data_IF_364718801820
#
_entry.id   IF_364718801820
#
_cell.length_a   1.000
_cell.length_b   1.000
_cell.length_c   1.000
_cell.angle_alpha   90.00
_cell.angle_beta   90.00
_cell.angle_gamma   90.00
#
_symmetry.space_group_name_H-M   'P 1'
#
loop_
_entity.id
_entity.type
_entity.pdbx_description
1 polymer ?
#
# COMPACT_ATOMS: atom_id res chain seq x y z
N UNK A 1 -24.75 -22.80 -2.59
CA UNK A 1 -24.68 -22.08 -4.21
C UNK A 1 -26.32 -21.46 -4.00
N UNK A 2 -26.20 -20.06 -2.68
CA UNK A 2 -27.91 -19.77 -2.65
C UNK A 2 -27.27 -18.56 -1.90
N UNK A 3 -26.11 -18.00 -1.96
CA UNK A 3 -25.97 -16.48 -1.33
C UNK A 3 -26.37 -15.25 -2.06
N UNK A 4 -26.42 -15.08 -3.40
CA UNK A 4 -26.64 -14.03 -3.88
C UNK A 4 -27.69 -14.35 -4.69
N UNK A 5 -29.07 -13.59 -4.07
CA UNK A 5 -30.39 -13.36 -4.88
C UNK A 5 -30.37 -11.92 -4.39
N UNK A 6 -30.64 -10.74 -5.27
CA UNK A 6 -30.93 -9.65 -5.36
C UNK A 6 -32.46 -9.46 -4.60
N UNK A 7 -32.16 -8.93 -3.18
CA UNK A 7 -33.64 -8.31 -2.79
C UNK A 7 -32.80 -7.74 -1.52
N UNK A 8 -33.76 -6.43 -0.98
CA UNK A 8 -33.38 -4.89 -0.58
C UNK A 8 -33.15 -5.06 0.99
N UNK A 9 -33.23 -5.85 1.48
CA UNK A 9 -32.90 -5.81 3.05
C UNK A 9 -32.11 -7.15 3.50
N UNK A 10 -30.63 -6.56 3.35
CA UNK A 10 -29.26 -7.96 4.02
C UNK A 10 -28.71 -6.68 4.69
N UNK A 11 -28.81 -6.53 6.05
CA UNK A 11 -27.82 -6.53 6.61
C UNK A 11 -27.15 -7.56 7.12
N UNK A 12 -26.00 -7.74 6.84
CA UNK A 12 -24.82 -8.21 7.25
C UNK A 12 -24.97 -8.58 8.67
N UNK A 13 -25.37 -9.72 9.18
CA UNK A 13 -25.37 -9.65 10.39
C UNK A 13 -23.86 -9.61 10.85
N UNK A 14 -23.96 -9.21 12.26
CA UNK A 14 -22.70 -9.16 12.68
C UNK A 14 -21.42 -10.62 12.89
N UNK A 15 -22.33 -11.63 13.05
CA UNK A 15 -22.24 -13.22 12.81
C UNK A 15 -21.52 -13.45 11.62
N UNK A 16 -22.52 -13.00 10.28
CA UNK A 16 -22.29 -13.24 8.74
C UNK A 16 -20.67 -12.21 8.26
N UNK A 17 -20.75 -11.30 8.95
CA UNK A 17 -19.29 -10.24 8.79
C UNK A 17 -18.29 -10.77 9.47
N UNK A 18 -18.35 -11.66 10.53
CA UNK A 18 -17.31 -12.04 11.35
C UNK A 18 -16.61 -13.65 10.41
N UNK A 19 -17.68 -14.16 10.27
CA UNK A 19 -17.58 -15.83 9.44
C UNK A 19 -16.74 -15.48 8.34
N UNK A 20 -16.90 -13.56 7.32
CA UNK A 20 -16.53 -13.38 6.20
C UNK A 20 -15.32 -13.16 6.33
N UNK A 21 -14.71 -12.06 7.03
CA UNK A 21 -13.58 -11.94 8.02
C UNK A 21 -12.83 -12.83 8.28
N UNK A 22 -13.04 -14.02 9.33
CA UNK A 22 -12.24 -15.26 9.64
C UNK A 22 -11.65 -15.85 8.08
N UNK A 23 -13.05 -16.17 7.44
CA UNK A 23 -12.98 -17.21 5.88
C UNK A 23 -11.73 -16.10 4.83
N UNK A 24 -11.94 -15.29 5.12
CA UNK A 24 -10.92 -14.26 4.30
C UNK A 24 -9.53 -14.16 4.54
N UNK A 25 -9.35 -14.08 6.11
CA UNK A 25 -8.31 -13.60 6.39
C UNK A 25 -7.18 -15.30 6.49
N UNK A 26 -8.63 -16.24 6.92
CA UNK A 26 -7.54 -17.30 6.51
C UNK A 26 -6.96 -17.72 4.75
N UNK A 27 -7.93 -17.21 3.79
CA UNK A 27 -7.56 -17.18 2.47
C UNK A 27 -6.34 -16.41 2.17
N UNK A 28 -6.26 -15.34 3.22
CA UNK A 28 -4.86 -14.05 2.74
C UNK A 28 -4.01 -14.45 3.72
N UNK A 29 -4.09 -15.30 4.67
CA UNK A 29 -2.89 -16.31 5.40
C UNK A 29 -2.48 -17.28 4.09
N UNK A 30 -2.89 -18.22 3.31
CA UNK A 30 -2.70 -19.27 2.30
C UNK A 30 -2.24 -18.49 1.31
N UNK A 31 -2.86 -17.39 1.23
CA UNK A 31 -2.09 -16.69 -0.51
C UNK A 31 -0.72 -15.92 0.03
N UNK A 32 -0.12 -15.29 1.45
CA UNK A 32 0.35 -14.44 2.10
C UNK A 32 1.54 -15.93 2.04
N UNK A 33 1.05 -17.04 2.16
CA UNK A 33 2.46 -17.94 2.45
C UNK A 33 2.67 -18.47 1.04
N UNK A 34 1.94 -18.35 -0.02
CA UNK A 34 2.18 -18.83 -1.36
C UNK A 34 3.16 -17.66 -2.11
N UNK A 35 3.15 -16.27 -1.78
CA UNK A 35 3.75 -14.82 -1.92
C UNK A 35 4.90 -15.31 -1.57
N UNK A 36 4.81 -15.05 -0.42
CA UNK A 36 6.18 -15.30 0.51
C UNK A 36 7.31 -16.80 -0.18
N UNK A 37 6.39 -17.68 -0.22
CA UNK A 37 7.04 -18.79 -0.74
C UNK A 37 7.97 -18.36 -1.97
N UNK A 38 6.83 -17.51 -2.75
CA UNK A 38 6.94 -18.34 -4.26
C UNK A 38 7.71 -17.14 -5.41
N UNK A 39 7.19 -15.65 -4.81
CA UNK A 39 7.74 -14.63 -5.14
C UNK A 39 8.69 -13.76 -4.60
N UNK A 40 8.56 -13.37 -3.09
CA UNK A 40 9.00 -12.77 -2.29
C UNK A 40 9.14 -13.45 -0.78
N UNK A 41 10.57 -14.71 -0.94
CA UNK A 41 11.57 -15.37 0.14
C UNK A 41 11.75 -14.04 0.52
N UNK A 42 12.15 -14.18 2.24
CA UNK A 42 12.92 -13.47 3.10
C UNK A 42 14.14 -14.09 3.67
N UNK A 43 15.16 -13.52 3.24
CA UNK A 43 16.72 -14.25 3.90
C UNK A 43 16.85 -13.52 4.82
N UNK A 44 17.80 -14.68 5.87
CA UNK A 44 17.82 -14.35 7.53
C UNK A 44 19.18 -15.45 7.35
N UNK A 45 19.72 -14.64 8.35
CA UNK A 45 21.10 -15.10 9.39
C UNK A 45 21.06 -15.04 10.79
N UNK A 46 21.51 -16.01 11.72
CA UNK A 46 20.95 -16.02 13.02
C UNK A 46 22.11 -16.36 13.46
N UNK A 47 23.25 -16.62 13.43
CA UNK A 47 24.99 -16.33 13.65
C UNK A 47 25.53 -17.49 13.19
N UNK A 48 27.00 -17.77 13.65
CA UNK A 48 28.70 -18.00 13.11
C UNK A 48 28.86 -19.40 13.62
N UNK A 49 28.98 -20.37 12.60
CA UNK A 49 30.36 -21.63 13.16
C UNK A 49 29.25 -22.62 13.53
N UNK A 50 28.79 -23.43 12.52
CA UNK A 50 29.55 -24.87 12.50
C UNK A 50 29.55 -25.11 11.02
N UNK A 51 30.61 -25.53 10.45
CA UNK A 51 30.88 -25.63 8.92
C UNK A 51 29.68 -25.74 7.93
N UNK A 52 30.21 -24.73 7.19
CA UNK A 52 29.70 -24.70 5.61
C UNK A 52 29.38 -25.91 4.76
N UNK A 53 29.94 -26.85 5.51
CA UNK A 53 29.25 -28.20 5.02
C UNK A 53 27.87 -28.86 6.04
N UNK A 54 27.41 -28.26 6.88
CA UNK A 54 26.16 -29.20 7.64
C UNK A 54 24.58 -28.49 6.77
N UNK A 55 24.79 -27.27 6.44
CA UNK A 55 23.55 -27.17 5.76
C UNK A 55 23.33 -28.00 4.46
N UNK A 56 23.86 -29.44 4.70
CA UNK A 56 23.74 -30.37 3.22
C UNK A 56 23.32 -29.84 2.03
N UNK A 57 24.03 -30.36 0.79
CA UNK A 57 23.67 -29.87 -0.47
C UNK A 57 21.87 -29.82 -0.75
N UNK A 58 21.50 -28.88 -1.35
CA UNK A 58 20.57 -29.22 -2.62
C UNK A 58 19.28 -30.42 -2.14
N UNK A 59 18.45 -30.02 -1.28
CA UNK A 59 17.18 -30.28 -1.23
C UNK A 59 16.33 -29.11 -1.88
N UNK A 60 16.52 -28.63 -2.96
CA UNK A 60 15.60 -27.36 -3.81
C UNK A 60 14.46 -27.35 -3.90
N UNK A 61 13.75 -27.72 -2.40
CA UNK A 61 12.45 -27.70 -2.05
C UNK A 61 12.17 -26.48 -1.32
N UNK A 62 11.25 -25.83 -2.12
CA UNK A 62 10.84 -24.64 -1.53
C UNK A 62 9.57 -24.73 -0.58
N UNK A 63 10.10 -25.75 0.93
CA UNK A 63 9.29 -25.74 1.82
C UNK A 63 8.45 -24.55 2.47
N UNK A 64 9.17 -23.85 2.32
CA UNK A 64 9.31 -22.74 3.54
C UNK A 64 9.41 -21.06 3.18
N UNK A 65 8.50 -20.18 4.01
CA UNK A 65 8.52 -18.47 2.72
C UNK A 65 9.35 -17.44 3.20
N UNK A 66 10.45 -18.51 3.85
CA UNK A 66 11.89 -17.94 3.74
C UNK A 66 13.53 -18.53 3.86
N UNK A 67 14.49 -18.18 3.50
CA UNK A 67 15.55 -18.91 3.02
C UNK A 67 16.71 -18.70 4.65
N UNK A 68 17.30 -19.59 4.97
CA UNK A 68 18.54 -19.24 5.49
C UNK A 68 19.91 -19.38 4.81
N UNK A 69 20.88 -18.33 5.31
CA UNK A 69 22.23 -17.97 4.65
C UNK A 69 22.91 -18.36 5.61
N UNK A 70 24.36 -18.54 5.07
CA UNK A 70 25.24 -18.26 6.06
C UNK A 70 26.33 -17.32 6.24
N UNK A 71 25.93 -16.38 6.18
CA UNK A 71 26.43 -14.53 6.10
C UNK A 71 25.45 -13.56 6.41
N UNK A 72 25.31 -12.92 7.16
CA UNK A 72 24.82 -11.40 6.96
C UNK A 72 24.71 -10.90 5.84
N UNK A 73 25.75 -10.58 5.47
CA UNK A 73 26.37 -10.13 3.65
C UNK A 73 25.19 -11.10 2.92
N UNK A 74 25.09 -12.34 2.98
CA UNK A 74 24.82 -12.80 1.57
C UNK A 74 23.05 -12.42 1.96
N UNK A 75 22.49 -12.51 2.83
CA UNK A 75 21.02 -12.57 3.48
C UNK A 75 20.84 -10.83 3.02
N UNK A 76 21.37 -9.75 3.68
CA UNK A 76 21.34 -8.75 2.67
C UNK A 76 21.23 -8.75 1.36
N UNK A 77 22.58 -9.09 0.80
CA UNK A 77 22.62 -8.77 -0.78
C UNK A 77 20.91 -9.45 -1.78
N UNK A 78 20.70 -10.79 -1.02
CA UNK A 78 19.59 -11.85 -1.67
C UNK A 78 18.20 -10.56 -1.58
N UNK A 79 18.22 -10.45 0.14
CA UNK A 79 16.79 -9.20 0.22
C UNK A 79 16.55 -8.33 -0.59
N UNK A 80 17.98 -7.39 -0.60
CA UNK A 80 18.06 -6.45 -1.89
C UNK A 80 17.87 -6.22 -2.95
N UNK A 81 18.77 -7.53 -3.69
CA UNK A 81 18.58 -8.12 -5.68
C UNK A 81 16.79 -7.81 -5.64
N UNK A 82 16.35 -8.58 -4.67
CA UNK A 82 14.70 -9.07 -5.11
C UNK A 82 13.70 -8.12 -4.98
N UNK A 83 14.49 -6.67 -3.72
CA UNK A 83 13.49 -5.95 -3.43
C UNK A 83 14.02 -4.72 -4.87
N UNK A 84 14.86 -4.90 -5.80
CA UNK A 84 15.21 -3.52 -6.74
C UNK A 84 14.35 -4.34 -7.39
N UNK A 85 14.66 -5.75 -7.89
CA UNK A 85 14.30 -6.23 -9.05
C UNK A 85 12.22 -6.18 -9.43
N UNK A 86 11.76 -6.54 -7.93
CA UNK A 86 10.19 -6.40 -7.96
C UNK A 86 10.00 -4.52 -7.99
N UNK A 87 11.01 -3.91 -7.34
CA UNK A 87 10.48 -2.43 -7.74
C UNK A 87 10.46 -1.75 -9.03
N UNK A 88 11.10 -2.53 -9.73
CA UNK A 88 11.43 -2.53 -11.17
C UNK A 88 9.96 -2.92 -12.07
N UNK A 89 10.01 -4.10 -11.50
CA UNK A 89 8.31 -4.98 -11.90
C UNK A 89 7.16 -3.78 -11.87
N UNK A 90 7.21 -3.06 -10.56
CA UNK A 90 6.19 -2.47 -9.81
C UNK A 90 6.41 -1.01 -10.95
N UNK A 91 7.23 -0.64 -11.09
CA UNK A 91 7.48 0.32 -12.06
C UNK A 91 7.11 0.13 -13.62
N UNK A 92 7.39 -1.32 -14.03
CA UNK A 92 6.97 -1.30 -15.12
C UNK A 92 5.02 -1.96 -15.47
N UNK A 93 4.55 -2.49 -14.18
CA UNK A 93 3.35 -2.20 -13.79
C UNK A 93 2.49 -0.78 -13.87
N UNK A 94 2.87 -0.06 -13.05
CA UNK A 94 2.65 1.38 -12.67
C UNK A 94 2.48 2.05 -14.79
N UNK A 95 3.03 1.65 -15.33
CA UNK A 95 3.34 2.02 -16.63
C UNK A 95 2.15 1.15 -17.16
N UNK A 96 1.90 -0.11 -17.59
CA UNK A 96 1.09 -0.82 -17.75
C UNK A 96 -0.02 -0.04 -17.67
N UNK A 97 -1.02 0.04 -16.29
CA UNK A 97 -1.43 0.82 -15.37
C UNK A 97 -2.06 1.73 -16.15
N UNK A 98 -1.16 2.99 -16.17
CA UNK A 98 -1.42 4.14 -16.50
C UNK A 98 -2.35 4.28 -18.13
N UNK A 99 -1.24 3.31 -18.75
CA UNK A 99 -1.68 3.00 -20.13
C UNK A 99 -2.99 2.64 -20.25
N UNK A 100 -3.30 1.40 -19.64
CA UNK A 100 -4.85 1.27 -19.68
C UNK A 100 -5.73 1.87 -19.11
N UNK A 101 -5.62 2.37 -17.88
CA UNK A 101 -6.75 3.54 -17.31
C UNK A 101 -6.77 4.68 -17.76
N UNK A 102 -5.45 5.30 -18.99
CA UNK A 102 -5.76 6.16 -19.49
C UNK A 102 -6.22 6.07 -20.93
N UNK A 103 -6.16 4.89 -21.52
CA UNK A 103 -6.65 4.93 -22.82
C UNK A 103 -7.68 3.69 -23.36
N UNK A 104 -7.69 2.69 -22.46
CA UNK A 104 -8.22 1.70 -22.89
C UNK A 104 -9.81 1.17 -22.18
N UNK A 105 -9.54 1.78 -20.47
CA UNK A 105 -10.87 1.60 -19.89
C UNK A 105 -10.49 2.23 -18.51
N UNK A 106 -12.21 2.72 -18.12
CA UNK A 106 -11.91 3.40 -16.64
C UNK A 106 -12.52 2.27 -15.75
N UNK A 107 -11.25 2.15 -14.56
CA UNK A 107 -11.50 1.01 -13.71
C UNK A 107 -12.99 1.02 -12.93
N UNK A 108 -13.82 -0.09 -13.02
CA UNK A 108 -15.33 -0.31 -13.21
C UNK A 108 -16.29 -0.20 -12.24
N UNK A 109 -15.52 1.27 -11.35
CA UNK A 109 -16.28 1.12 -9.78
C UNK A 109 -16.83 2.45 -9.40
N UNK A 110 -17.25 2.32 -8.45
CA UNK A 110 -17.81 3.57 -7.82
C UNK A 110 -18.89 3.61 -9.12
N UNK A 111 -18.77 5.18 -9.42
CA UNK A 111 -19.82 6.25 -10.47
C UNK A 111 -19.52 4.88 -11.83
N UNK A 112 -18.45 4.42 -12.15
CA UNK A 112 -18.63 3.62 -13.42
C UNK A 112 -18.81 2.34 -13.30
N UNK A 113 -18.97 1.68 -11.74
CA UNK A 113 -19.56 0.35 -11.68
C UNK A 113 -20.58 -0.43 -13.14
N UNK A 114 -21.10 0.12 -13.69
CA UNK A 114 -21.75 -0.16 -14.19
C UNK A 114 -21.38 0.05 -15.75
N UNK A 115 -19.79 -0.10 -16.01
CA UNK A 115 -19.00 -0.48 -16.93
C UNK A 115 -18.70 -1.84 -17.61
N UNK A 116 -18.85 -2.50 -16.01
CA UNK A 116 -18.39 -3.79 -15.88
C UNK A 116 -19.32 -4.83 -16.48
N UNK A 117 -19.07 -5.99 -16.64
CA UNK A 117 -19.90 -6.87 -17.90
C UNK A 117 -19.91 -8.28 -17.00
N UNK A 118 -18.89 -8.21 -15.72
CA UNK A 118 -18.81 -9.09 -15.03
C UNK A 118 -19.89 -9.03 -13.53
N UNK A 119 -20.99 -10.24 -13.69
CA UNK A 119 -22.16 -10.09 -13.00
C UNK A 119 -22.04 -10.03 -11.42
N UNK A 120 -20.85 -10.78 -10.92
CA UNK A 120 -20.50 -11.25 -9.76
C UNK A 120 -20.10 -9.73 -8.69
N UNK A 121 -20.63 -8.98 -7.97
CA UNK A 121 -20.28 -8.25 -6.83
C UNK A 121 -20.36 -8.56 -5.66
N UNK A 122 -19.59 -7.65 -4.90
CA UNK A 122 -19.34 -7.77 -3.19
C UNK A 122 -19.87 -6.33 -3.01
N UNK A 123 -20.59 -6.74 -1.21
CA UNK A 123 -21.02 -5.35 -1.24
C UNK A 123 -20.05 -4.47 -0.79
N UNK A 124 -20.40 -3.27 -1.16
CA UNK A 124 -19.23 -2.12 -0.92
C UNK A 124 -18.17 -1.93 0.27
N UNK A 125 -18.46 -2.26 1.26
CA UNK A 125 -18.21 -1.92 2.91
C UNK A 125 -17.15 -3.29 2.86
N UNK A 126 -17.48 -4.51 2.67
CA UNK A 126 -16.78 -5.59 2.34
C UNK A 126 -16.00 -5.79 0.81
N UNK A 127 -16.00 -5.47 0.28
CA UNK A 127 -14.81 -5.16 -0.64
C UNK A 127 -13.68 -4.02 -0.35
N UNK A 128 -14.41 -3.29 0.11
CA UNK A 128 -12.92 -2.21 0.57
C UNK A 128 -11.87 -2.65 2.27
N UNK A 129 -12.99 -3.50 2.81
CA UNK A 129 -12.09 -4.24 3.92
C UNK A 129 -11.34 -5.34 3.44
N UNK A 130 -11.47 -6.19 2.42
CA UNK A 130 -10.97 -7.45 1.82
C UNK A 130 -10.26 -6.81 0.64
N UNK A 131 -10.41 -6.05 0.04
CA UNK A 131 -9.10 -5.17 -0.61
C UNK A 131 -8.06 -4.89 -0.61
N UNK A 132 -7.74 -4.20 0.97
CA UNK A 132 -6.65 -3.49 1.37
C UNK A 132 -6.13 -3.58 2.56
N UNK A 133 -6.80 -4.83 3.17
CA UNK A 133 -6.45 -5.82 4.56
C UNK A 133 -5.11 -6.43 4.51
N UNK A 134 -4.72 -7.11 3.00
CA UNK A 134 -3.38 -8.15 2.98
C UNK A 134 -2.58 -7.00 3.52
N UNK A 135 -2.28 -6.02 3.14
CA UNK A 135 -0.97 -5.11 3.36
C UNK A 135 -0.69 -5.43 4.89
N UNK A 136 -1.91 -4.93 6.23
CA UNK A 136 -1.89 -5.26 7.55
C UNK A 136 -1.47 -6.78 7.76
N UNK A 137 -2.41 -7.40 6.87
CA UNK A 137 -1.59 -9.10 6.94
C UNK A 137 -0.36 -9.30 6.55
N UNK A 138 0.14 -8.69 5.67
CA UNK A 138 1.58 -9.26 5.38
C UNK A 138 3.00 -8.83 6.85
N UNK A 139 2.24 -7.79 7.41
CA UNK A 139 3.14 -7.38 8.43
C UNK A 139 3.08 -8.52 9.79
N UNK A 140 1.37 -8.62 10.12
CA UNK A 140 0.95 -9.32 11.10
C UNK A 140 1.53 -11.16 10.75
N UNK A 141 1.83 -11.21 9.87
CA UNK A 141 2.16 -12.24 9.23
C UNK A 141 3.87 -12.72 9.51
N UNK A 142 4.46 -11.64 8.74
CA UNK A 142 6.12 -11.55 9.36
C UNK A 142 5.59 -11.85 10.95
N UNK A 143 5.41 -10.73 11.98
CA UNK A 143 5.26 -10.57 13.45
C UNK A 143 5.32 -11.95 14.12
N UNK A 144 4.31 -12.26 13.90
CA UNK A 144 3.73 -13.73 14.51
C UNK A 144 4.34 -14.78 13.69
N UNK A 145 4.38 -15.17 12.61
CA UNK A 145 4.67 -16.46 12.01
C UNK A 145 6.27 -16.29 11.24
N UNK A 146 6.44 -15.49 10.43
CA UNK A 146 7.30 -15.73 9.79
C UNK A 146 8.96 -16.10 10.55
N UNK A 147 8.84 -14.85 11.05
CA UNK A 147 10.18 -14.07 11.90
C UNK A 147 10.58 -15.12 12.72
N UNK A 148 9.83 -15.61 13.93
CA UNK A 148 9.50 -16.84 14.48
C UNK A 148 9.96 -17.99 13.99
N UNK A 149 9.05 -18.58 13.52
CA UNK A 149 9.31 -19.87 12.46
C UNK A 149 10.27 -19.65 11.75
N UNK A 150 10.83 -18.82 11.25
CA UNK A 150 12.57 -18.57 11.07
C UNK A 150 13.75 -19.00 11.62
N UNK A 151 13.28 -18.17 13.01
CA UNK A 151 14.14 -18.24 14.32
C UNK A 151 14.46 -19.80 14.81
N UNK A 152 13.31 -20.03 15.06
CA UNK A 152 13.35 -22.04 15.38
C UNK A 152 14.11 -22.35 14.52
N UNK A 153 13.47 -22.42 13.42
CA UNK A 153 14.11 -23.28 12.52
C UNK A 153 15.68 -23.24 12.55
N UNK A 154 16.31 -22.13 12.61
CA UNK A 154 17.90 -21.94 12.53
C UNK A 154 18.50 -22.44 13.62
N UNK A 155 17.78 -22.45 14.94
CA UNK A 155 18.00 -23.08 16.00
C UNK A 155 17.86 -24.61 16.71
N UNK A 156 16.61 -24.92 16.24
CA UNK A 156 16.63 -26.48 15.95
C UNK A 156 17.68 -27.33 14.95
N UNK A 157 18.33 -26.78 13.61
CA UNK A 157 19.17 -27.02 13.09
C UNK A 157 20.51 -27.15 13.59
N UNK A 158 20.81 -26.22 14.26
CA UNK A 158 22.24 -25.56 14.99
C UNK A 158 22.68 -26.13 16.37
N UNK A 159 21.33 -27.03 17.01
CA UNK A 159 21.69 -27.39 18.04
C UNK A 159 21.54 -28.73 17.95
N UNK A 160 22.53 -29.06 17.77
CA UNK A 160 23.41 -30.61 18.10
C UNK A 160 23.78 -30.29 19.74
N UNK A 161 23.32 -29.56 20.42
CA UNK A 161 23.74 -29.87 21.94
C UNK A 161 22.77 -28.20 22.31
N UNK A 162 21.91 -28.61 23.77
CA UNK A 162 21.89 -27.53 24.42
C UNK A 162 20.86 -26.98 23.78
N UNK A 163 19.49 -27.07 24.97
CA UNK A 163 17.82 -26.30 25.01
C UNK A 163 17.84 -25.31 25.27
N UNK A 164 18.39 -24.15 25.03
CA UNK A 164 17.81 -22.89 25.23
C UNK A 164 17.24 -22.26 24.10
N UNK A 165 15.68 -22.77 23.79
CA UNK A 165 14.93 -22.16 22.85
C UNK A 165 14.25 -20.75 23.37
N UNK A 166 14.65 -19.75 22.73
CA UNK A 166 13.68 -18.41 23.10
C UNK A 166 12.02 -18.47 23.03
N UNK A 167 11.90 -18.36 24.26
CA UNK A 167 9.76 -17.87 24.47
C UNK A 167 9.57 -17.57 22.89
N UNK A 168 8.69 -17.81 22.81
CA UNK A 168 7.81 -17.75 21.41
C UNK A 168 7.56 -15.84 21.54
N UNK A 169 6.97 -15.39 22.49
CA UNK A 169 6.85 -14.02 23.13
C UNK A 169 8.10 -12.88 22.64
N UNK A 170 9.20 -13.79 22.92
CA UNK A 170 10.51 -12.66 23.09
C UNK A 170 10.98 -12.86 21.32
N UNK A 171 10.68 -13.76 20.39
CA UNK A 171 10.51 -13.44 18.79
C UNK A 171 9.94 -12.96 18.66
N UNK A 172 8.49 -12.65 18.86
CA UNK A 172 7.66 -11.53 18.42
C UNK A 172 7.94 -9.95 19.12
N UNK A 173 8.34 -9.89 20.38
CA UNK A 173 8.75 -8.94 20.71
C UNK A 173 9.48 -8.26 20.00
N UNK A 174 11.12 -9.08 19.27
CA UNK A 174 11.95 -9.02 18.27
C UNK A 174 11.41 -8.45 17.04
N UNK A 175 10.81 -9.28 16.68
CA UNK A 175 10.00 -9.14 15.43
C UNK A 175 9.27 -7.56 15.02
N UNK A 176 8.80 -7.09 16.37
CA UNK A 176 8.23 -6.01 16.42
C UNK A 176 9.29 -4.98 16.17
N UNK A 177 10.40 -4.84 17.35
CA UNK A 177 11.38 -4.52 17.15
C UNK A 177 11.97 -3.81 15.75
N UNK A 178 12.13 -4.51 15.41
CA UNK A 178 12.35 -4.50 13.32
C UNK A 178 11.15 -3.68 12.88
N UNK A 179 10.30 -3.38 13.35
CA UNK A 179 8.98 -1.96 12.57
C UNK A 179 9.85 -0.99 13.37
N UNK A 180 10.11 0.13 11.85
CA UNK A 180 10.63 1.32 11.66
C UNK A 180 9.41 2.31 11.26
N UNK A 181 9.76 3.32 11.53
CA UNK A 181 8.74 4.52 11.14
C UNK A 181 8.21 4.40 10.17
N UNK A 182 8.93 3.97 8.68
CA UNK A 182 8.24 4.27 7.39
C UNK A 182 7.45 2.65 7.64
N UNK A 183 7.73 1.55 8.28
CA UNK A 183 6.72 0.46 8.28
C UNK A 183 5.44 1.14 8.79
N UNK A 184 5.66 1.72 10.13
CA UNK A 184 4.59 2.11 10.76
C UNK A 184 3.77 3.15 10.18
N UNK A 185 4.06 4.13 9.87
CA UNK A 185 3.31 5.23 8.87
C UNK A 185 2.55 4.52 7.78
N UNK A 186 3.03 3.65 6.80
CA UNK A 186 2.47 2.70 6.10
C UNK A 186 1.15 1.60 6.56
N UNK A 187 1.82 1.04 8.06
CA UNK A 187 0.75 0.68 8.22
C UNK A 187 -0.69 1.31 9.65
N UNK A 188 -0.65 2.53 9.65
CA UNK A 188 -1.31 3.40 10.00
C UNK A 188 -2.07 4.17 9.00
N UNK A 189 -1.93 3.78 7.77
CA UNK A 189 -2.72 4.63 6.64
C UNK A 189 -3.16 3.01 6.17
N UNK A 190 -2.71 2.07 6.05
CA UNK A 190 -3.38 0.96 5.96
C UNK A 190 -4.45 0.28 6.84
N UNK A 191 -4.47 0.52 8.30
CA UNK A 191 -5.36 0.46 9.52
C UNK A 191 -6.57 0.85 9.19
N UNK A 192 -6.42 2.35 8.61
CA UNK A 192 -7.13 3.51 8.70
C UNK A 192 -8.33 2.69 7.32
N UNK A 193 -7.32 2.34 5.70
CA UNK A 193 -8.17 2.37 4.64
C UNK A 193 -8.96 0.80 5.08
N UNK A 194 -8.55 0.36 5.99
CA UNK A 194 -9.01 -1.32 5.54
C UNK A 194 -10.14 -1.43 6.70
N UNK A 195 -9.89 -0.69 7.95
CA UNK A 195 -10.80 -1.25 9.14
C UNK A 195 -11.69 -0.14 9.72
N UNK A 196 -10.87 0.99 9.59
CA UNK A 196 -11.79 2.17 9.55
C UNK A 196 -12.64 2.73 8.60
N UNK A 197 -11.86 2.85 7.92
CA UNK A 197 -12.79 4.31 6.71
C UNK A 197 -14.33 3.00 6.24
N UNK A 198 -13.83 2.02 5.93
CA UNK A 198 -15.03 1.12 5.75
C UNK A 198 -16.63 1.21 6.63
N UNK A 199 -16.22 1.36 7.42
CA UNK A 199 -17.28 1.24 8.79
C UNK A 199 -17.73 2.39 8.21
N UNK A 200 -17.28 3.93 7.99
CA UNK A 200 -18.10 4.83 7.68
C UNK A 200 -18.72 4.71 5.58
N UNK A 201 -18.20 4.07 5.41
CA UNK A 201 -19.05 4.10 3.87
C UNK A 201 -20.79 3.96 4.01
N UNK A 202 -21.27 3.63 4.99
CA UNK A 202 -22.58 2.67 5.11
C UNK A 202 -23.39 2.39 4.00
N UNK A 203 -24.26 2.32 3.32
CA UNK A 203 -25.30 1.85 2.24
C UNK A 203 -24.80 2.19 1.32
N UNK A 204 -23.88 1.63 0.15
CA UNK A 204 -23.46 1.93 -1.01
C UNK A 204 -25.01 1.12 -1.81
N UNK A 205 -25.27 2.42 -2.98
CA UNK A 205 -25.97 1.66 -4.18
C UNK A 205 -25.39 0.80 -5.22
N UNK A 206 -24.09 0.86 -5.13
CA UNK A 206 -23.52 0.20 -6.22
C UNK A 206 -22.81 -0.44 -5.30
N UNK A 207 -22.64 -2.17 -5.55
CA UNK A 207 -21.67 -2.84 -5.15
C UNK A 207 -20.41 -2.85 -5.85
N UNK A 208 -19.38 -3.34 -5.43
CA UNK A 208 -18.30 -3.47 -5.98
C UNK A 208 -17.63 -5.06 -7.09
N UNK A 209 -17.36 -4.91 -8.26
CA UNK A 209 -17.65 -5.84 -8.98
C UNK A 209 -16.32 -7.01 -8.85
N UNK A 210 -16.93 -8.20 -8.41
CA UNK A 210 -15.59 -9.43 -8.00
C UNK A 210 -14.18 -9.14 -8.12
N UNK A 211 -14.09 -8.90 -9.73
CA UNK A 211 -12.69 -8.85 -10.23
C UNK A 211 -11.61 -7.69 -9.85
N UNK A 212 -12.31 -6.52 -9.72
CA UNK A 212 -12.18 -5.08 -9.13
C UNK A 212 -11.75 -5.57 -7.39
N UNK A 213 -12.34 -6.59 -6.57
CA UNK A 213 -11.89 -6.38 -5.51
C UNK A 213 -10.66 -7.34 -5.15
N UNK A 214 -10.94 -8.61 -6.42
CA UNK A 214 -9.36 -9.73 -6.08
C UNK A 214 -8.22 -8.82 -6.84
N UNK A 215 -8.61 -8.23 -7.55
CA UNK A 215 -6.89 -7.22 -8.51
C UNK A 215 -6.48 -6.39 -7.38
N UNK A 216 -7.23 -5.55 -6.84
CA UNK A 216 -6.80 -4.87 -5.68
C UNK A 216 -6.52 -5.88 -4.31
N UNK A 217 -6.74 -6.77 -3.97
CA UNK A 217 -6.38 -7.81 -2.81
C UNK A 217 -5.23 -8.86 -3.72
N UNK A 218 -4.88 -8.66 -4.22
CA UNK A 218 -3.48 -8.97 -4.95
C UNK A 218 -2.28 -8.42 -5.22
N UNK A 219 -2.81 -7.01 -5.95
CA UNK A 219 -2.02 -5.72 -5.66
C UNK A 219 -1.45 -5.36 -4.20
N UNK A 220 -2.52 -5.24 -3.53
CA UNK A 220 -2.10 -5.23 -1.93
C UNK A 220 -1.29 -6.26 -1.30
N UNK A 221 -1.50 -7.56 -1.38
CA UNK A 221 -0.43 -8.66 -1.20
C UNK A 221 0.69 -8.25 -1.72
N UNK A 222 1.30 -7.85 -2.93
CA UNK A 222 2.36 -7.55 -3.64
C UNK A 222 2.81 -6.56 -2.86
N UNK A 223 2.13 -5.26 -2.89
CA UNK A 223 2.85 -3.75 -2.43
C UNK A 223 2.92 -4.22 -0.98
N UNK A 224 2.29 -4.45 -0.29
CA UNK A 224 2.38 -4.63 1.49
C UNK A 224 3.79 -5.71 1.74
N UNK A 225 4.07 -6.78 1.25
CA UNK A 225 5.22 -7.52 1.50
C UNK A 225 7.05 -6.45 0.51
N UNK A 226 6.54 -6.53 -0.30
CA UNK A 226 7.31 -5.34 -0.56
C UNK A 226 7.87 -4.02 0.01
N UNK A 227 6.60 -3.27 0.29
CA UNK A 227 7.30 -2.30 1.29
C UNK A 227 7.43 -2.88 2.77
N UNK A 228 7.20 -4.06 3.20
CA UNK A 228 7.61 -4.59 4.30
C UNK A 228 9.12 -4.58 4.38
N UNK A 229 9.67 -5.52 3.02
CA UNK A 229 10.81 -5.73 2.95
C UNK A 229 11.59 -4.40 3.13
N UNK A 230 11.48 -3.47 2.34
CA UNK A 230 11.97 -2.39 2.25
C UNK A 230 12.25 -1.65 3.59
N UNK A 231 11.48 -2.35 4.36
CA UNK A 231 11.27 -1.56 5.87
C UNK A 231 12.26 -2.15 7.07
N UNK A 232 12.24 -3.40 6.57
CA UNK A 232 12.61 -4.41 7.87
C UNK A 232 14.17 -4.61 7.69
N UNK A 233 14.96 -4.34 8.74
CA UNK A 233 16.30 -4.34 8.60
C UNK A 233 16.94 -5.44 9.62
N UNK A 234 17.51 -6.55 8.59
CA UNK A 234 17.51 -7.70 9.53
C UNK A 234 18.99 -7.56 9.79
N UNK A 235 19.64 -7.21 9.17
CA UNK A 235 21.30 -7.08 9.72
C UNK A 235 21.34 -5.34 9.72
N UNK A 236 22.25 -4.89 10.66
CA UNK A 236 23.24 -3.95 10.28
C UNK A 236 24.30 -4.38 9.01
N UNK A 237 24.90 -3.80 8.39
CA UNK A 237 26.09 -4.19 7.40
C UNK A 237 27.48 -4.53 8.28
N UNK A 238 27.66 -5.31 7.86
CA UNK A 238 29.12 -5.81 8.86
C UNK A 238 30.78 -4.54 8.14
N UNK A 239 31.28 -4.30 9.26
CA UNK A 239 31.95 -3.16 9.05
C UNK A 239 33.28 -3.83 8.34
N UNK A 240 33.48 -5.07 8.00
CA UNK A 240 34.79 -5.80 7.26
C UNK A 240 34.78 -5.91 6.16
N UNK A 241 33.32 -5.76 5.25
CA UNK A 241 33.48 -5.86 3.76
C UNK A 241 33.51 -4.29 3.17
N UNK A 242 34.16 -3.20 3.93
CA UNK A 242 34.91 -2.29 3.19
C UNK A 242 33.33 -1.05 3.33
N UNK A 243 32.21 -1.09 3.88
CA UNK A 243 30.81 -0.64 3.40
C UNK A 243 29.46 -0.79 4.28
N UNK A 244 29.77 -0.15 5.38
CA UNK A 244 28.61 0.17 6.49
C UNK A 244 28.95 0.35 7.99
N UNK A 245 29.09 1.98 8.47
CA UNK A 245 29.11 2.23 9.73
C UNK A 245 27.68 2.02 10.02
N UNK A 246 27.27 1.27 11.28
CA UNK A 246 25.76 1.17 11.50
C UNK A 246 25.96 3.29 12.06
N UNK A 247 24.82 3.64 12.10
CA UNK A 247 24.43 4.92 12.53
C UNK A 247 25.67 5.73 13.77
N UNK A 248 25.08 4.40 14.79
CA UNK A 248 26.50 4.62 16.44
C UNK A 248 27.94 4.33 15.90
N UNK A 249 28.36 3.84 15.01
CA UNK A 249 29.88 4.08 14.12
C UNK A 249 30.36 5.07 13.30
N UNK A 250 29.25 5.53 12.41
CA UNK A 250 29.35 6.81 12.00
C UNK A 250 29.40 7.99 12.83
N UNK A 251 28.49 7.66 14.09
CA UNK A 251 28.54 8.71 15.16
C UNK A 251 29.75 9.37 15.80
N UNK A 252 30.91 7.84 16.05
CA UNK A 252 32.05 7.93 16.78
C UNK A 252 33.36 7.57 16.43
N UNK A 253 33.38 7.07 14.66
CA UNK A 253 34.69 6.84 14.36
C UNK A 253 35.56 7.72 13.52
N UNK A 254 36.18 8.57 13.98
CA UNK A 254 36.86 9.57 13.00
C UNK A 254 36.45 10.89 12.82
N UNK A 255 36.47 11.90 13.45
CA UNK A 255 37.10 13.42 12.66
C UNK A 255 35.72 14.02 12.16
N UNK A 256 34.87 13.75 12.31
CA UNK A 256 33.52 14.50 11.82
C UNK A 256 31.90 15.57 11.91
N UNK A 257 32.72 16.88 11.95
CA UNK A 257 31.51 18.11 11.63
C UNK A 257 30.65 17.08 10.34
N UNK A 258 31.79 16.88 9.31
CA UNK A 258 30.39 16.68 8.01
C UNK A 258 29.50 15.31 8.44
N UNK A 259 29.61 14.38 9.07
CA UNK A 259 29.12 13.29 9.70
C UNK A 259 28.04 13.64 10.54
N UNK A 260 27.84 14.40 11.16
CA UNK A 260 26.74 14.87 12.28
C UNK A 260 25.96 15.88 11.20
N UNK A 261 26.41 16.47 10.29
CA UNK A 261 25.64 17.37 9.96
C UNK A 261 24.54 16.38 8.71
N UNK A 262 25.21 15.60 8.20
CA UNK A 262 24.50 14.63 7.09
C UNK A 262 23.35 13.85 8.18
N UNK A 263 23.39 13.64 9.28
CA UNK A 263 22.47 13.14 10.16
C UNK A 263 21.48 13.96 10.27
N UNK A 264 21.62 15.17 10.55
CA UNK A 264 21.01 16.27 11.39
C UNK A 264 20.06 16.20 9.52
N UNK A 265 20.51 16.31 8.75
CA UNK A 265 19.63 16.54 7.93
C UNK A 265 19.36 15.61 6.95
N UNK A 266 19.72 13.98 7.29
CA UNK A 266 18.39 13.13 7.15
C UNK A 266 17.50 13.02 8.16
N UNK A 267 17.90 13.45 8.96
CA UNK A 267 16.37 13.51 10.10
C UNK A 267 15.31 14.73 9.63
N UNK A 268 15.98 15.55 9.21
CA UNK A 268 15.02 16.72 9.02
C UNK A 268 14.79 16.35 7.38
N UNK A 269 15.49 15.37 6.56
CA UNK A 269 14.16 15.04 5.27
C UNK A 269 12.55 14.06 5.74
N UNK A 270 13.37 12.88 6.96
CA UNK A 270 12.64 12.09 7.04
C UNK A 270 11.81 12.35 8.35
N UNK A 271 11.45 13.95 8.83
CA UNK A 271 10.38 14.96 9.54
C UNK A 271 9.78 15.51 8.40
N UNK A 272 10.06 15.65 7.66
CA UNK A 272 9.62 16.63 6.24
C UNK A 272 9.11 15.88 5.39
N UNK A 273 9.59 14.42 5.35
CA UNK A 273 8.78 13.12 4.45
C UNK A 273 7.35 12.50 5.24
N UNK A 274 7.81 13.09 7.01
CA UNK A 274 6.30 12.42 7.46
C UNK A 274 5.52 13.55 7.78
N UNK A 275 5.85 14.83 7.66
CA UNK A 275 4.77 16.44 7.76
C UNK A 275 4.15 15.28 6.19
N UNK A 276 4.78 15.71 5.37
CA UNK A 276 4.44 15.74 3.96
C UNK A 276 2.83 14.31 4.08
N UNK A 277 3.78 13.09 4.69
CA UNK A 277 2.81 11.89 4.84
C UNK A 277 1.44 12.46 5.61
N UNK A 278 1.58 12.72 6.55
CA UNK A 278 0.46 13.36 7.57
C UNK A 278 -0.79 14.51 7.11
N UNK A 279 0.37 15.34 6.13
CA UNK A 279 -0.49 16.69 5.65
C UNK A 279 -1.49 15.77 4.70
N UNK A 280 -0.83 14.71 3.58
CA UNK A 280 -1.49 14.16 2.36
C UNK A 280 -2.85 13.24 3.14
N UNK A 281 -2.03 12.47 4.06
CA UNK A 281 -3.18 11.56 4.69
C UNK A 281 -4.31 12.45 5.35
N UNK A 282 -4.59 13.75 6.05
CA UNK A 282 -5.37 13.96 6.76
C UNK A 282 -6.16 15.33 5.14
N UNK A 283 -5.65 15.50 4.34
CA UNK A 283 -6.24 16.04 3.23
C UNK A 283 -7.54 15.10 2.09
N UNK A 284 -6.36 13.46 1.76
CA UNK A 284 -7.04 12.23 1.75
C UNK A 284 -8.42 12.03 3.04
N UNK A 285 -7.80 11.77 3.54
CA UNK A 285 -9.25 11.64 4.93
C UNK A 285 -10.42 12.82 5.32
N UNK A 286 -10.42 13.93 5.23
CA UNK A 286 -11.54 14.78 4.85
C UNK A 286 -12.15 15.26 3.68
N UNK A 287 -11.60 14.90 2.35
CA UNK A 287 -11.77 14.45 1.50
C UNK A 287 -12.90 13.98 1.62
N UNK A 288 -12.67 12.41 1.71
CA UNK A 288 -13.29 11.26 1.81
C UNK A 288 -14.61 11.48 2.46
N UNK A 289 -13.92 11.69 3.74
CA UNK A 289 -15.41 12.36 4.88
C UNK A 289 -16.60 13.53 4.34
N UNK A 290 -15.98 14.15 3.62
CA UNK A 290 -17.13 14.70 3.13
C UNK A 290 -17.71 14.89 1.93
N UNK A 291 -17.39 13.54 1.11
CA UNK A 291 -17.79 12.98 0.20
C UNK A 291 -18.98 11.98 0.58
N UNK A 292 -18.56 11.28 1.72
CA UNK A 292 -19.41 10.45 2.59
C UNK A 292 -20.69 11.15 3.38
N UNK A 293 -20.80 12.00 3.95
CA UNK A 293 -21.29 13.52 4.24
C UNK A 293 -22.58 13.77 3.47
N UNK A 294 -22.11 14.14 2.12
CA UNK A 294 -22.40 14.43 1.28
C UNK A 294 -23.32 13.42 0.29
N UNK A 295 -22.83 12.08 0.42
CA UNK A 295 -24.05 11.07 0.14
C UNK A 295 -24.97 10.82 1.44
N UNK A 296 -24.56 10.99 2.40
CA UNK A 296 -26.19 10.70 3.42
C UNK A 296 -26.89 11.81 3.68
N UNK A 297 -26.82 12.99 3.23
CA UNK A 297 -27.46 14.20 3.26
C UNK A 297 -28.24 13.97 2.07
N UNK A 298 -27.95 13.45 0.81
CA UNK A 298 -28.52 13.05 -0.57
C UNK A 298 -29.75 12.01 0.07
N UNK A 299 -29.47 10.71 0.65
CA UNK A 299 -30.14 10.00 0.91
C UNK A 299 -31.90 10.06 1.56
N UNK A 300 -31.56 11.18 2.20
CA UNK A 300 -33.16 11.57 2.73
C UNK A 300 -33.57 12.11 2.14
N UNK A 301 -35.06 11.74 2.08
CA UNK A 301 -36.08 12.05 1.06
C UNK A 301 -36.05 13.78 0.83
N UNK A 302 -36.06 14.40 -0.35
CA UNK A 302 -35.79 15.84 -0.63
C UNK A 302 -37.49 15.83 -0.74
N UNK A 303 -37.65 17.03 0.11
CA UNK A 303 -39.63 17.60 -0.61
C UNK A 303 -39.45 17.64 -1.40
N UNK A 304 -40.80 16.96 -2.38
CA UNK A 304 -41.38 17.32 -3.48
C UNK A 304 -41.07 18.54 -3.83
N UNK A 305 -40.24 18.73 -5.03
CA UNK A 305 -39.59 19.21 -5.49
C UNK A 305 -40.26 19.24 -7.64
N UNK A 306 -40.76 20.19 -8.88
CA UNK A 306 -41.44 20.25 -9.80
C UNK A 306 -40.04 20.10 -10.80
N UNK A 307 -38.79 19.94 -10.32
CA UNK A 307 -38.18 18.98 -11.79
C UNK A 307 -38.67 18.25 -12.06
N UNK A 308 -37.86 18.23 -13.56
CA UNK A 308 -38.40 17.03 -14.69
C UNK A 308 -37.41 15.88 -13.96
N UNK A 309 -38.32 14.54 -14.61
CA UNK A 309 -38.00 13.50 -14.22
C UNK A 309 -36.67 13.07 -14.41
N UNK A 310 -35.75 13.31 -15.26
CA UNK A 310 -34.32 13.12 -15.42
C UNK A 310 -33.22 13.92 -15.15
N UNK A 311 -33.45 15.18 -15.38
CA UNK A 311 -32.45 15.77 -13.67
C UNK A 311 -32.92 15.46 -12.42
N UNK A 312 -33.75 14.94 -11.83
CA UNK A 312 -34.42 14.88 -10.96
C UNK A 312 -33.52 13.01 -10.87
N UNK A 313 -33.77 12.18 -11.76
CA UNK A 313 -32.57 11.06 -11.67
C UNK A 313 -30.88 11.27 -12.00
N UNK A 314 -30.44 12.18 -12.42
CA UNK A 314 -29.03 12.74 -12.18
C UNK A 314 -28.49 13.31 -10.86
N UNK A 315 -29.48 14.56 -10.53
CA UNK A 315 -29.22 15.00 -8.67
C UNK A 315 -29.53 14.02 -7.79
N UNK A 316 -30.61 12.94 -8.25
CA UNK A 316 -30.55 12.25 -6.94
C UNK A 316 -29.63 11.43 -6.30
N UNK A 317 -28.15 11.23 -7.14
CA UNK A 317 -26.94 10.20 -6.16
C UNK A 317 -26.00 11.04 -6.33
N UNK A 318 -25.48 12.10 -6.97
CA UNK A 318 -24.81 12.75 -7.07
C UNK A 318 -24.92 14.56 -6.74
N UNK A 319 -23.68 15.08 -6.26
CA UNK A 319 -23.75 16.41 -5.94
C UNK A 319 -22.60 16.65 -6.24
N UNK A 320 -22.20 18.29 -6.39
CA UNK A 320 -20.83 18.88 -6.33
C UNK A 320 -20.17 19.25 -4.89
N UNK A 321 -18.91 18.72 -4.47
CA UNK A 321 -18.62 18.73 -2.94
C UNK A 321 -18.24 20.46 -3.10
N UNK A 322 -18.13 21.12 -1.85
CA UNK A 322 -18.15 22.51 -1.64
C UNK A 322 -17.25 22.31 -0.27
N UNK A 323 -16.28 23.58 -0.18
CA UNK A 323 -15.31 23.78 0.99
C UNK A 323 -14.22 22.77 0.53
N UNK A 324 -12.97 23.56 2.08
CA UNK A 324 -11.92 22.90 1.60
C UNK A 324 -10.92 22.76 0.56
N UNK A 325 -9.92 21.67 0.44
CA UNK A 325 -9.51 21.24 -1.14
C UNK A 325 -10.28 21.03 -2.39
N UNK A 326 -11.96 20.85 -2.05
CA UNK A 326 -12.77 21.31 -3.21
C UNK A 326 -12.70 22.44 -3.65
N UNK A 327 -12.45 23.36 -3.06
CA UNK A 327 -12.68 24.06 -3.69
C UNK A 327 -11.48 24.83 -4.76
N UNK A 328 -10.34 24.50 -5.26
CA UNK A 328 -9.59 24.25 -6.02
C UNK A 328 -9.43 23.05 -7.26
N UNK A 329 -9.59 21.60 -6.53
CA UNK A 329 -9.49 20.73 -7.62
C UNK A 329 -10.92 19.80 -7.10
N UNK A 330 -11.43 18.68 -8.26
CA UNK A 330 -11.86 17.87 -8.18
C UNK A 330 -12.10 16.70 -7.42
N UNK A 331 -10.52 16.16 -7.21
CA UNK A 331 -10.42 14.85 -6.58
C UNK A 331 -9.52 15.23 -5.97
N UNK A 332 -9.48 16.20 -4.03
CA UNK A 332 -8.73 16.28 -3.19
C UNK A 332 -8.48 15.12 -2.51
N UNK A 333 -9.57 14.06 -2.74
CA UNK A 333 -8.93 12.99 -1.68
C UNK A 333 -7.38 12.30 -2.63
N UNK A 334 -7.83 12.42 -4.37
CA UNK A 334 -6.50 11.68 -4.41
C UNK A 334 -5.41 12.52 -4.28
N UNK A 335 -5.51 13.92 -4.72
CA UNK A 335 -4.30 14.69 -4.31
C UNK A 335 -3.85 14.65 -2.84
N UNK A 336 -4.17 14.30 -1.97
CA UNK A 336 -3.58 13.98 -0.54
C UNK A 336 -3.23 12.59 -0.52
N UNK A 337 -3.53 11.45 -1.19
CA UNK A 337 -3.18 10.54 -1.24
C UNK A 337 -1.84 9.94 -2.17
N UNK A 338 -1.38 11.24 -2.83
CA UNK A 338 0.06 11.51 -3.64
C UNK A 338 1.03 11.90 -2.80
N UNK A 339 0.33 13.05 -1.93
CA UNK A 339 1.26 13.85 -1.42
C UNK A 339 1.41 12.97 -0.02
N UNK A 340 0.95 11.82 0.26
CA UNK A 340 1.22 11.36 1.31
C UNK A 340 2.12 10.16 1.20
N UNK A 341 1.92 9.68 0.13
CA UNK A 341 2.68 8.47 -0.75
C UNK A 341 4.02 9.26 -0.96
N UNK A 342 4.40 10.32 -1.34
CA UNK A 342 5.36 11.14 -1.73
C UNK A 342 6.20 11.06 -0.77
N UNK A 343 5.83 11.44 0.28
CA UNK A 343 6.16 11.89 1.98
C UNK A 343 6.81 10.72 2.75
N UNK A 344 5.49 9.65 2.55
CA UNK A 344 6.25 7.95 2.61
C UNK A 344 7.65 7.66 1.98
N UNK A 345 7.89 8.17 0.72
CA UNK A 345 8.89 7.71 -0.25
C UNK A 345 10.28 8.70 0.34
N UNK A 346 9.98 9.63 0.28
CA UNK A 346 10.48 10.51 0.90
C UNK A 346 11.63 10.33 2.51
N UNK A 347 10.51 9.47 3.52
CA UNK A 347 10.86 9.27 5.12
C UNK A 347 11.81 7.67 4.46
N UNK A 348 11.22 7.31 3.99
CA UNK A 348 12.02 5.99 3.50
C UNK A 348 13.15 5.88 2.89
N UNK A 349 13.68 7.15 1.84
CA UNK A 349 14.83 7.35 1.50
C UNK A 349 15.43 7.77 2.80
N UNK A 350 15.24 8.80 3.54
CA UNK A 350 15.77 9.09 4.32
C UNK A 350 16.45 8.29 5.62
N UNK A 351 15.34 7.11 5.77
CA UNK A 351 15.76 6.20 6.72
C UNK A 351 16.24 4.66 6.51
N UNK A 352 16.06 5.22 5.23
CA UNK A 352 16.87 3.99 4.31
C UNK A 352 18.42 3.97 3.37
N UNK A 353 18.76 4.96 3.87
CA UNK A 353 20.10 5.22 3.13
C UNK A 353 21.43 4.25 3.86
N UNK A 354 21.45 3.43 3.27
CA UNK A 354 22.59 2.06 3.36
C UNK A 354 22.88 2.16 2.27
N UNK A 355 24.67 2.58 2.17
CA UNK A 355 25.18 2.76 0.83
C UNK A 355 24.77 1.98 0.04
N UNK A 356 24.56 2.56 -1.62
CA UNK A 356 24.14 1.49 -2.67
C UNK A 356 24.88 0.89 -2.72
N UNK A 357 24.41 -0.62 -2.89
CA UNK A 357 25.61 -1.41 -3.92
C UNK A 357 25.30 -1.17 -5.21
N UNK A 358 26.40 -1.25 -5.64
CA UNK A 358 26.48 -0.69 -7.27
C UNK A 358 26.10 -1.18 -8.32
N UNK A 359 26.16 -2.60 -7.97
CA UNK A 359 25.08 -3.73 -8.85
C UNK A 359 23.93 -4.15 -9.35
N UNK A 360 23.01 -2.63 -9.03
CA UNK A 360 21.70 -2.68 -9.40
C UNK A 360 21.52 -1.22 -10.12
N UNK A 361 20.44 -1.63 -10.94
CA UNK A 361 20.06 -0.15 -11.70
C UNK A 361 19.49 1.25 -10.80
N UNK A 362 18.85 0.74 -9.62
CA UNK A 362 18.31 1.75 -8.40
C UNK A 362 19.47 1.67 -7.20
N UNK A 363 19.95 1.15 -7.05
CA UNK A 363 21.27 1.12 -6.67
C UNK A 363 22.50 2.66 -6.89
N UNK A 364 22.77 1.98 -8.19
CA UNK A 364 23.34 3.15 -8.89
C UNK A 364 22.47 4.56 -8.96
N UNK A 365 21.11 4.47 -8.97
CA UNK A 365 20.65 5.68 -8.78
C UNK A 365 20.32 6.66 -7.59
N UNK A 366 20.61 5.70 -6.27
CA UNK A 366 21.06 6.30 -4.82
C UNK A 366 20.05 5.77 -4.13
N UNK A 367 18.32 5.24 -5.23
CA UNK A 367 17.40 5.02 -4.40
C UNK A 367 17.01 3.87 -3.33
N UNK A 368 18.39 2.81 -3.21
CA UNK A 368 18.18 1.83 -2.61
C UNK A 368 17.12 0.91 -2.40
N UNK A 369 16.67 1.44 -0.74
CA UNK A 369 15.20 0.32 -0.07
C UNK A 369 14.09 1.76 -0.56
N UNK A 370 14.63 2.74 -0.75
CA UNK A 370 13.30 3.92 -1.43
C UNK A 370 12.93 3.53 -2.56
N UNK A 371 13.33 2.54 -3.06
CA UNK A 371 12.65 2.10 -4.22
C UNK A 371 11.43 1.39 -4.45
N UNK A 372 11.15 0.97 -3.59
CA UNK A 372 9.80 0.24 -3.36
C UNK A 372 9.11 0.99 -2.97
N UNK A 373 9.15 2.46 -1.93
CA UNK A 373 8.50 3.27 -1.71
C UNK A 373 8.02 3.94 -2.82
N UNK A 374 9.36 4.98 -3.65
CA UNK A 374 9.31 5.29 -5.22
C UNK A 374 8.23 4.74 -5.83
N UNK A 375 8.63 3.16 -6.31
CA UNK A 375 7.78 2.80 -7.51
C UNK A 375 5.97 2.49 -6.68
N UNK A 376 5.70 2.24 -5.46
CA UNK A 376 4.56 2.67 -5.00
C UNK A 376 3.94 4.03 -5.55
N UNK A 377 5.05 5.09 -5.34
CA UNK A 377 4.17 6.40 -5.65
C UNK A 377 3.60 6.94 -6.71
N UNK A 378 4.76 5.87 -7.51
CA UNK A 378 4.36 6.66 -8.84
C UNK A 378 3.27 5.42 -9.57
N UNK A 379 3.06 3.96 -8.85
CA UNK A 379 2.11 3.26 -9.01
C UNK A 379 0.68 4.04 -9.05
N UNK A 380 0.62 4.48 -7.98
CA UNK A 380 -0.35 5.46 -7.35
C UNK A 380 -0.89 6.60 -8.19
N UNK A 381 0.69 7.72 -8.53
CA UNK A 381 -0.22 8.55 -9.68
C UNK A 381 -0.58 7.69 -10.77
N UNK A 382 0.28 6.68 -10.98
CA UNK A 382 -0.27 6.03 -12.62
C UNK A 382 -2.16 5.73 -12.13
N UNK A 383 -2.41 5.17 -11.35
CA UNK A 383 -3.60 4.73 -11.40
C UNK A 383 -4.78 6.28 -10.64
N UNK A 384 -4.23 7.05 -9.91
CA UNK A 384 -5.02 8.34 -9.50
C UNK A 384 -5.02 9.27 -10.27
N UNK A 385 -3.88 9.56 -11.29
CA UNK A 385 -4.16 11.20 -12.08
C UNK A 385 -5.23 10.81 -13.31
N UNK A 386 -5.03 9.68 -13.78
CA UNK A 386 -5.78 9.62 -15.17
C UNK A 386 -7.23 9.21 -14.48
N UNK A 387 -7.56 8.73 -13.63
CA UNK A 387 -9.16 8.35 -12.71
C UNK A 387 -9.29 9.64 -12.33
N UNK A 388 -8.56 10.58 -11.51
CA UNK A 388 -8.60 12.61 -11.26
C UNK A 388 -9.69 13.01 -12.79
N UNK A 389 -8.89 12.92 -13.67
CA UNK A 389 -9.33 13.35 -14.83
C UNK A 389 -10.59 13.07 -15.58
N UNK A 390 -11.16 11.44 -15.25
CA UNK A 390 -12.33 11.42 -15.72
C UNK A 390 -12.95 11.41 -14.73
N UNK A 391 -13.15 11.78 -13.42
CA UNK A 391 -14.15 12.60 -12.86
C UNK A 391 -14.20 13.57 -12.80
N UNK A 392 -12.79 14.18 -13.20
CA UNK A 392 -13.51 16.23 -13.24
C UNK A 392 -14.30 16.23 -14.81
N UNK A 393 -13.87 15.41 -15.83
CA UNK A 393 -14.84 15.30 -16.77
C UNK A 393 -15.94 15.09 -16.51
N UNK A 394 -16.66 14.36 -16.15
CA UNK A 394 -17.50 13.49 -15.52
C UNK A 394 -18.18 14.62 -14.50
N UNK A 395 -18.10 15.71 -14.21
CA UNK A 395 -18.51 16.33 -13.36
C UNK A 395 -19.00 17.72 -14.42
N UNK A 396 -18.29 17.76 -15.27
CA UNK A 396 -18.90 19.10 -16.38
C UNK A 396 -19.43 18.62 -17.05
N UNK A 397 -19.60 16.89 -17.58
CA UNK A 397 -20.81 16.20 -18.29
C UNK A 397 -22.10 16.37 -17.67
N UNK A 398 -21.77 16.31 -16.37
CA UNK A 398 -22.98 16.34 -15.37
C UNK A 398 -23.87 17.58 -14.98
N UNK A 399 -22.92 18.12 -14.30
CA UNK A 399 -23.28 19.76 -13.70
C UNK A 399 -23.10 20.66 -15.04
N UNK A 400 -22.33 20.60 -15.90
CA UNK A 400 -22.61 22.12 -17.13
C UNK A 400 -22.15 23.19 -16.53
N UNK A 401 -22.82 23.88 -16.70
CA UNK A 401 -22.00 25.51 -16.59
C UNK A 401 -22.01 25.78 -14.83
N UNK A 402 -22.81 24.88 -14.05
CA UNK A 402 -22.57 25.27 -12.85
C UNK A 402 -21.28 24.61 -12.26
N UNK A 403 -20.73 23.30 -12.69
CA UNK A 403 -19.53 23.28 -12.32
C UNK A 403 -18.17 24.36 -13.23
N UNK A 404 -18.41 24.33 -14.26
CA UNK A 404 -17.45 25.12 -14.93
C UNK A 404 -17.12 26.33 -14.59
N UNK A 405 -18.25 26.86 -13.82
CA UNK A 405 -18.36 28.47 -13.22
C UNK A 405 -17.27 28.45 -11.54
N UNK A 406 -16.90 27.16 -11.35
CA UNK A 406 -16.03 26.64 -10.14
C UNK A 406 -14.60 26.84 -10.52
N UNK A 407 -14.10 26.56 -11.92
CA UNK A 407 -12.87 26.68 -12.43
C UNK A 407 -11.58 26.08 -11.54
N UNK A 408 -12.21 24.98 -11.05
CA UNK A 408 -11.13 23.51 -10.23
C UNK A 408 -10.68 22.78 -11.40
N UNK A 409 -9.88 22.44 -10.64
CA UNK A 409 -8.35 21.56 -11.88
C UNK A 409 -9.05 19.83 -11.11
N UNK A 410 -8.28 18.97 -12.35
CA UNK A 410 -8.95 17.61 -11.75
C UNK A 410 -7.96 17.64 -10.23
N UNK A 411 -6.75 17.36 -10.18
CA UNK A 411 -6.43 17.26 -9.26
C UNK A 411 -4.73 17.89 -8.88
N UNK A 412 -4.24 18.57 -9.67
CA UNK A 412 -3.41 19.44 -9.14
C UNK A 412 -3.92 21.22 -8.76
N UNK A 413 -3.42 21.56 -8.06
CA UNK A 413 -3.99 23.20 -8.02
C UNK A 413 -3.46 24.06 -8.91
N UNK A 414 -2.43 23.90 -9.60
CA UNK A 414 -1.62 24.66 -10.13
C UNK A 414 -1.31 24.20 -11.76
N UNK A 415 -1.72 23.10 -12.11
CA UNK A 415 -1.89 22.06 -13.34
C UNK A 415 -3.14 22.25 -14.21
N UNK A 416 -3.48 22.80 -15.36
CA UNK A 416 -4.50 22.83 -15.97
C UNK A 416 -4.18 21.44 -17.10
N UNK A 417 -4.52 20.50 -16.81
CA UNK A 417 -4.36 19.45 -17.83
C UNK A 417 -5.54 19.88 -19.03
N UNK A 418 -4.85 19.73 -20.68
CA UNK A 418 -5.45 20.09 -21.50
C UNK A 418 -6.73 19.40 -21.77
N UNK A 419 -7.80 19.60 -21.85
CA UNK A 419 -9.15 18.78 -21.97
C UNK A 419 -9.08 19.45 -23.64
N UNK A 420 -9.19 17.83 -24.38
CA UNK A 420 -9.56 17.97 -25.95
C UNK A 420 -11.03 17.98 -25.63
N UNK A 421 -11.51 19.09 -26.44
CA UNK A 421 -13.38 18.33 -26.55
C UNK A 421 -13.67 17.74 -27.71
N UNK A 422 -12.72 17.42 -28.55
CA UNK A 422 -12.90 16.51 -29.80
C UNK A 422 -12.80 15.30 -29.21
N UNK A 423 -13.62 14.63 -29.17
CA UNK A 423 -14.42 13.39 -29.73
C UNK A 423 -15.69 12.72 -29.53
N UNK A 424 -17.00 13.28 -29.77
CA UNK A 424 -18.02 12.89 -29.87
C UNK A 424 -19.27 13.64 -30.87
N UNK A 425 -18.78 14.35 -31.51
CA UNK A 425 -19.78 14.30 -32.89
C UNK A 425 -19.55 13.34 -33.60
#
# INVERSE_FOLDING_TARGET
MGVFTSGSDRRLSITSLLFFIVLHSLLVLAMLQWVARSLMPVSYFFGTSVEAGAVGHEDGRWLRAWRLVATPAAANRLNYGQLCTLSLLHLASAAVTYLAVTYVTVAPFGRYAAQTRVPIAIPNTLSWMLQEAPTVWNVLFFVLYEYPSAYQQYHTRSAAGGTDAQPYVHLVMEALALLRLPLLLFLFHYIHRSFIFPLFLGRSRNDTPLHVTLSATAYCLFNGRLQLLASITLYPVPHDAGGGASLVEFFFNRGAQSSLCLVWLLALVALGGSYCFFRGMYINMMSDYMLIDLRRQRQRPLARDHQTAEVRALKQNYAIPYGFYFEHVSCPNFYGELVEWLGYAVTVLATGVVRPHPSAAFGALGFGRAAAAFSFFVYTAANLVPRAVCHHAWYIHTFGDAYRALHRRAIFPWYRAAYREDRHE
#
